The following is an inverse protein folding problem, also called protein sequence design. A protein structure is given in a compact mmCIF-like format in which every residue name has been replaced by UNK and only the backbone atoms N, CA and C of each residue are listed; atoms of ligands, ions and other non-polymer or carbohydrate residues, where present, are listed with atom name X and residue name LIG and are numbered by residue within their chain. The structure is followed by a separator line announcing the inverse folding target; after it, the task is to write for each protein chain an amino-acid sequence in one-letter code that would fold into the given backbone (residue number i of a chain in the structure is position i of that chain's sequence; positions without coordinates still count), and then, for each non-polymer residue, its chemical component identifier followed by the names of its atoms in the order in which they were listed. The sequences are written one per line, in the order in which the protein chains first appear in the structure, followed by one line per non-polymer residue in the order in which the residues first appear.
data_IF_310250547529
#
_entry.id   IF_310250547529
#
_cell.length_a   1.000
_cell.length_b   1.000
_cell.length_c   1.000
_cell.angle_alpha   90.00
_cell.angle_beta   90.00
_cell.angle_gamma   90.00
#
_symmetry.space_group_name_H-M   'P 1'
#
loop_
_entity.id
_entity.type
_entity.pdbx_description
1 polymer ?
#
# COMPACT_ATOMS: atom_id res chain seq x y z
N UNK A 1 7.25 14.76 2.45
CA UNK A 1 6.15 16.33 3.06
C UNK A 1 5.31 16.86 2.65
N UNK A 2 5.15 17.39 1.31
CA UNK A 2 4.60 18.71 0.95
C UNK A 2 3.04 17.90 1.13
N UNK A 3 2.40 16.65 1.00
CA UNK A 3 0.87 16.43 0.89
C UNK A 3 0.51 16.03 2.57
N UNK A 4 1.37 15.87 3.59
CA UNK A 4 1.71 15.81 5.11
C UNK A 4 1.65 17.54 5.60
N UNK A 5 2.32 18.20 4.97
CA UNK A 5 2.13 19.51 5.08
C UNK A 5 0.78 20.47 4.89
N UNK A 6 0.40 20.19 3.55
CA UNK A 6 -0.97 20.15 3.05
C UNK A 6 -2.48 19.82 3.73
N UNK A 7 -2.34 18.43 4.69
CA UNK A 7 -2.97 17.66 5.59
C UNK A 7 -3.21 18.76 6.80
N UNK A 8 -1.99 19.77 6.72
CA UNK A 8 -1.82 20.34 8.38
C UNK A 8 -1.19 19.42 9.14
N UNK A 9 -0.46 18.52 8.96
CA UNK A 9 0.03 17.82 10.08
C UNK A 9 1.84 18.58 9.62
N UNK A 10 2.25 18.82 10.90
CA UNK A 10 3.61 19.32 11.47
C UNK A 10 4.29 17.87 10.91
N UNK A 11 5.63 18.44 10.14
CA UNK A 11 6.42 17.36 10.30
C UNK A 11 7.56 17.81 10.38
N UNK A 12 8.46 16.81 11.64
CA UNK A 12 9.61 16.87 11.91
C UNK A 12 10.53 16.00 11.47
N UNK A 13 11.65 16.19 10.43
CA UNK A 13 12.44 15.69 10.19
C UNK A 13 13.81 14.77 11.37
N UNK A 14 13.28 13.95 11.78
CA UNK A 14 14.07 13.15 12.75
C UNK A 14 15.63 13.54 12.34
N UNK A 15 16.34 12.92 13.15
CA UNK A 15 18.13 13.50 12.92
C UNK A 15 18.82 12.04 12.63
N UNK A 16 18.14 11.19 12.38
CA UNK A 16 18.55 9.70 12.21
C UNK A 16 19.93 9.47 11.39
N UNK A 17 19.97 10.17 10.14
CA UNK A 17 21.23 10.31 9.12
C UNK A 17 22.37 10.55 9.11
N UNK A 18 23.27 10.79 10.89
CA UNK A 18 23.90 11.39 12.21
C UNK A 18 24.22 10.36 12.66
N UNK A 19 23.12 9.27 13.32
CA UNK A 19 23.58 8.09 14.00
C UNK A 19 24.56 6.70 13.55
N UNK A 20 25.46 6.78 14.23
CA UNK A 20 26.32 6.00 14.19
C UNK A 20 26.10 4.18 14.71
N UNK A 21 24.71 4.40 15.87
CA UNK A 21 24.16 2.86 16.36
C UNK A 21 25.26 2.52 17.07
N UNK A 22 26.29 3.07 17.55
CA UNK A 22 26.99 2.49 18.69
C UNK A 22 26.66 2.14 20.17
N UNK A 23 27.15 1.46 21.25
CA UNK A 23 27.18 1.32 22.23
C UNK A 23 26.36 2.81 23.24
N UNK A 24 27.11 3.60 22.82
CA UNK A 24 26.79 4.73 23.53
C UNK A 24 25.42 5.57 22.90
N UNK A 25 25.05 5.32 21.99
CA UNK A 25 24.11 5.47 20.47
C UNK A 25 22.97 5.46 21.19
N UNK A 26 23.15 3.65 21.63
CA UNK A 26 21.80 2.77 22.57
C UNK A 26 21.45 3.50 23.95
N UNK A 27 22.49 3.80 24.75
CA UNK A 27 22.15 4.01 26.64
C UNK A 27 21.61 5.53 25.91
N UNK A 28 22.07 6.20 24.82
CA UNK A 28 21.24 7.58 24.45
C UNK A 28 19.69 7.38 23.65
N UNK A 29 19.36 6.42 23.44
CA UNK A 29 18.24 6.21 22.61
C UNK A 29 17.04 5.98 23.71
N UNK A 30 17.49 6.08 25.24
CA UNK A 30 15.91 6.28 25.57
C UNK A 30 15.75 7.95 25.87
N UNK A 31 16.72 8.72 25.77
CA UNK A 31 16.39 10.00 25.61
C UNK A 31 15.71 10.48 24.36
N UNK A 32 15.88 9.84 23.03
CA UNK A 32 15.24 10.18 21.65
C UNK A 32 13.65 9.54 21.62
N UNK A 33 13.81 8.60 22.61
CA UNK A 33 12.50 7.95 22.76
C UNK A 33 11.13 9.04 23.00
N UNK A 34 10.43 9.15 22.63
CA UNK A 34 9.08 10.08 22.52
C UNK A 34 7.89 9.64 23.69
N UNK A 35 7.86 9.29 24.36
CA UNK A 35 6.07 8.69 24.69
C UNK A 35 4.93 9.41 24.06
N UNK A 36 4.61 10.33 23.28
CA UNK A 36 3.82 10.76 22.52
C UNK A 36 4.08 10.38 21.52
N UNK A 37 4.20 9.38 20.98
CA UNK A 37 4.38 8.83 19.51
C UNK A 37 3.35 7.85 19.71
N UNK A 38 1.97 8.10 19.07
CA UNK A 38 1.45 7.31 19.07
C UNK A 38 0.93 5.77 18.20
N UNK A 39 1.72 6.43 16.99
CA UNK A 39 1.88 5.52 15.31
C UNK A 39 3.26 5.30 15.46
N UNK A 40 3.90 4.20 14.44
CA UNK A 40 5.00 4.43 13.58
C UNK A 40 4.14 4.11 12.78
N UNK A 41 4.20 4.61 11.13
CA UNK A 41 3.89 4.29 9.66
C UNK A 41 5.09 3.94 9.34
N UNK A 42 5.44 2.48 8.60
CA UNK A 42 6.37 1.96 8.12
C UNK A 42 6.52 2.00 5.98
N UNK A 43 6.25 2.40 5.55
CA UNK A 43 6.34 2.88 4.13
C UNK A 43 7.43 2.53 3.00
N UNK A 44 7.95 2.56 1.42
CA UNK A 44 9.25 2.72 0.95
C UNK A 44 9.98 3.67 2.00
N UNK A 45 11.51 3.73 1.55
CA UNK A 45 11.71 4.67 2.84
C UNK A 45 13.41 3.99 1.74
N UNK A 46 13.57 4.88 0.65
CA UNK A 46 15.19 4.83 0.44
C UNK A 46 16.56 4.76 0.83
N UNK A 47 15.85 6.17 2.02
CA UNK A 47 17.43 6.46 3.13
C UNK A 47 16.67 5.39 4.64
N UNK A 48 16.36 4.03 4.30
CA UNK A 48 15.75 3.49 5.55
C UNK A 48 17.79 3.13 6.45
N UNK A 49 17.70 3.43 7.37
CA UNK A 49 18.85 3.10 8.01
C UNK A 49 18.74 2.45 9.79
N UNK A 50 19.58 1.62 10.20
CA UNK A 50 19.69 1.01 11.20
C UNK A 50 19.22 1.84 12.69
N UNK A 51 19.15 2.97 12.63
CA UNK A 51 18.87 3.99 13.57
C UNK A 51 17.53 4.17 13.44
N UNK A 52 16.85 4.38 12.35
CA UNK A 52 15.08 4.66 12.17
C UNK A 52 14.37 3.16 12.81
N UNK A 53 15.64 2.25 11.94
CA UNK A 53 14.70 0.60 12.38
C UNK A 53 14.50 0.62 14.59
N UNK A 54 15.81 0.66 14.45
CA UNK A 54 15.85 0.38 16.32
C UNK A 54 15.05 1.31 16.68
N UNK A 55 14.64 2.70 16.45
CA UNK A 55 13.69 4.02 17.20
C UNK A 55 12.44 3.55 16.75
N UNK A 56 12.01 2.86 15.80
CA UNK A 56 10.70 2.93 14.84
C UNK A 56 10.46 1.30 16.04
N UNK A 57 11.26 0.46 15.94
CA UNK A 57 11.07 -0.89 16.77
C UNK A 57 10.85 -0.22 19.10
N UNK A 58 11.93 0.39 19.10
CA UNK A 58 11.22 1.17 20.68
C UNK A 58 9.98 1.48 20.80
N UNK A 59 9.44 2.25 19.79
CA UNK A 59 8.10 3.11 20.15
C UNK A 59 7.50 2.08 19.76
N UNK A 60 7.42 1.13 18.77
CA UNK A 60 6.32 0.19 18.85
C UNK A 60 6.17 -0.60 20.21
N UNK A 61 7.30 -1.13 21.16
CA UNK A 61 7.58 -1.83 22.17
C UNK A 61 6.68 -0.87 23.23
N UNK A 62 6.93 0.01 23.17
CA UNK A 62 6.36 0.86 24.13
C UNK A 62 4.77 1.07 24.21
N UNK A 63 4.17 1.07 22.97
CA UNK A 63 3.16 1.18 22.45
C UNK A 63 2.33 1.91 21.64
N UNK A 64 3.18 2.53 20.69
CA UNK A 64 2.80 3.05 19.53
C UNK A 64 2.25 2.18 18.67
N UNK A 65 0.97 2.20 18.03
CA UNK A 65 0.39 1.48 16.88
C UNK A 65 1.07 1.25 15.56
N UNK A 66 1.44 0.01 15.26
CA UNK A 66 2.20 -0.43 14.12
C UNK A 66 1.84 -0.06 12.66
N UNK A 67 1.71 0.47 12.00
CA UNK A 67 0.65 0.62 10.59
C UNK A 67 1.84 0.11 9.45
N UNK A 68 1.48 -0.38 8.17
CA UNK A 68 2.14 -0.31 7.54
C UNK A 68 1.39 -0.04 5.92
N UNK A 69 2.24 0.46 5.33
CA UNK A 69 1.81 1.25 4.10
C UNK A 69 1.29 0.19 2.71
N UNK A 70 1.91 -0.73 3.04
CA UNK A 70 1.67 -2.24 1.83
C UNK A 70 2.94 -3.47 2.00
N UNK A 71 2.32 -4.30 2.35
CA UNK A 71 3.15 -5.45 2.11
C UNK A 71 4.00 -5.86 1.29
N UNK A 72 3.96 -5.39 0.25
CA UNK A 72 4.79 -5.89 -1.12
C UNK A 72 6.33 -5.78 -0.92
N UNK A 73 6.85 -7.07 -1.14
CA UNK A 73 8.33 -7.24 -0.88
C UNK A 73 9.41 -6.64 -1.72
N UNK A 74 8.91 -6.63 -3.09
CA UNK A 74 9.53 -5.80 -3.62
C UNK A 74 9.11 -4.79 -5.24
N UNK A 75 9.53 -4.68 -6.06
CA UNK A 75 8.95 -3.94 -7.48
C UNK A 75 10.04 -4.27 -8.29
N UNK A 76 9.84 -4.36 -9.68
CA UNK A 76 10.51 -4.38 -10.83
C UNK A 76 11.04 -3.30 -11.01
N UNK A 77 11.96 -2.90 -11.05
CA UNK A 77 12.66 -1.49 -11.65
C UNK A 77 13.64 -2.03 -13.05
N UNK A 78 13.96 -1.59 -13.92
CA UNK A 78 14.41 -2.23 -15.52
C UNK A 78 14.76 -3.84 -14.71
N UNK A 79 16.21 -4.23 -14.84
CA UNK A 79 16.32 -5.32 -15.25
C UNK A 79 16.84 -5.96 -13.64
N UNK A 80 16.19 -5.72 -12.57
CA UNK A 80 15.64 -6.59 -11.32
C UNK A 80 14.54 -5.88 -10.40
N UNK A 81 14.39 -6.82 -9.31
CA UNK A 81 13.83 -6.71 -7.96
C UNK A 81 14.04 -5.82 -7.22
N UNK A 82 13.85 -4.76 -6.69
CA UNK A 82 14.46 -3.50 -6.17
C UNK A 82 13.44 -3.59 -4.74
N UNK A 83 13.87 -3.71 -3.61
CA UNK A 83 12.82 -3.92 -1.95
C UNK A 83 11.98 -2.97 -1.95
N UNK A 84 10.67 -3.39 -1.50
CA UNK A 84 9.52 -2.52 -1.64
C UNK A 84 9.16 -2.51 -0.09
N UNK A 85 8.44 -1.63 0.11
CA UNK A 85 8.01 -0.99 1.53
C UNK A 85 7.81 -2.71 2.33
N UNK A 86 7.38 -3.71 2.29
CA UNK A 86 7.23 -5.06 2.78
C UNK A 86 8.56 -5.66 3.46
N UNK A 87 9.71 -5.29 2.60
CA UNK A 87 10.72 -5.42 3.12
C UNK A 87 11.25 -4.86 4.57
N UNK A 88 11.18 -3.44 4.09
CA UNK A 88 11.02 -2.35 5.45
C UNK A 88 10.25 -2.87 6.23
N UNK A 89 8.93 -3.25 6.82
CA UNK A 89 7.69 -3.35 6.97
C UNK A 89 8.08 -5.06 8.25
N UNK A 90 8.86 -5.82 7.16
CA UNK A 90 9.41 -7.28 7.70
C UNK A 90 10.86 -7.31 8.43
N UNK A 91 11.64 -5.87 8.44
CA UNK A 91 12.34 -6.07 8.92
C UNK A 91 12.02 -5.10 10.83
N UNK A 92 11.38 -3.90 10.13
CA UNK A 92 10.26 -3.43 11.64
C UNK A 92 9.99 -4.60 12.66
N UNK A 93 8.77 -5.03 11.90
CA UNK A 93 7.94 -6.57 12.56
C UNK A 93 9.16 -7.45 13.57
N UNK A 94 10.08 -8.11 12.39
CA UNK A 94 11.40 -8.99 13.38
C UNK A 94 12.00 -8.45 14.93
N UNK A 95 12.66 -7.02 14.26
CA UNK A 95 12.66 -6.32 15.42
C UNK A 95 12.56 -6.13 16.83
N UNK A 96 10.98 -5.52 16.30
CA UNK A 96 10.10 -5.12 17.78
C UNK A 96 9.34 -6.38 17.96
N UNK A 97 9.28 -7.37 17.40
CA UNK A 97 8.22 -8.47 17.59
C UNK A 97 6.97 -8.53 18.08
N UNK A 98 6.42 -7.75 16.87
CA UNK A 98 4.90 -7.39 16.37
C UNK A 98 4.50 -7.23 15.07
N UNK A 99 3.75 -7.98 14.61
CA UNK A 99 3.29 -7.46 13.30
C UNK A 99 2.47 -6.12 13.03
N UNK A 100 2.26 -5.54 11.79
CA UNK A 100 1.63 -4.31 11.71
C UNK A 100 -0.26 -4.81 12.25
N UNK A 101 -0.29 -3.83 12.91
CA UNK A 101 -2.28 -3.73 13.23
C UNK A 101 -2.77 -3.33 12.39
N UNK A 102 -2.45 -2.81 10.90
CA UNK A 102 -3.15 -1.95 9.90
C UNK A 102 -2.01 -1.58 8.53
N UNK A 103 -2.46 -2.31 7.88
CA UNK A 103 -1.85 -2.43 6.34
C UNK A 103 -2.95 -1.29 5.40
N UNK A 104 -2.30 -0.42 4.87
CA UNK A 104 -3.33 0.58 4.67
C UNK A 104 -3.94 0.47 3.13
N UNK A 105 -3.02 0.16 2.23
CA UNK A 105 -2.63 -0.01 1.07
C UNK A 105 -3.95 -1.75 1.10
N UNK A 106 -3.34 -2.34 -0.43
CA UNK A 106 -3.67 -3.46 -0.62
C UNK A 106 -2.58 -5.24 0.05
N UNK A 107 -3.81 -5.73 0.54
CA UNK A 107 -4.50 -6.93 0.63
C UNK A 107 -5.76 -6.05 1.01
N UNK A 108 -5.56 -5.05 1.59
CA UNK A 108 -6.21 -4.60 2.84
C UNK A 108 -7.95 -3.77 1.83
N UNK A 109 -8.93 -4.47 2.87
CA UNK A 109 -10.05 -3.84 2.21
C UNK A 109 -10.65 -1.85 2.82
N UNK A 110 -9.63 -1.66 3.38
CA UNK A 110 -9.52 -0.14 4.02
C UNK A 110 -9.49 0.66 3.02
N UNK A 111 -8.71 0.46 1.63
CA UNK A 111 -8.18 1.59 0.21
C UNK A 111 -10.12 0.73 0.02
N UNK A 112 -10.71 0.19 -0.57
CA UNK A 112 -12.15 -0.14 -1.23
C UNK A 112 -13.32 0.76 -0.32
N UNK A 113 -12.97 0.95 0.42
CA UNK A 113 -14.02 1.49 1.57
C UNK A 113 -14.11 2.97 1.28
N UNK A 114 -12.11 3.64 1.68
CA UNK A 114 -12.13 5.07 0.72
C UNK A 114 -12.53 5.14 -0.82
N UNK A 115 -12.42 4.26 -1.37
CA UNK A 115 -12.69 4.09 -3.15
C UNK A 115 -14.50 3.92 -3.16
N UNK A 116 -15.00 3.36 -2.31
CA UNK A 116 -16.67 3.80 -2.48
C UNK A 116 -16.83 5.01 -1.91
N UNK A 117 -16.93 5.29 -1.09
CA UNK A 117 -17.30 7.14 -0.40
C UNK A 117 -16.76 7.99 -0.96
N UNK A 118 -15.49 7.74 -1.68
CA UNK A 118 -15.17 9.10 -2.61
C UNK A 118 -14.86 9.16 -3.99
N UNK A 119 -15.16 8.13 -4.86
CA UNK A 119 -15.54 7.58 -6.03
C UNK A 119 -16.37 7.33 -6.28
N UNK A 120 -18.00 6.84 -5.89
CA UNK A 120 -18.59 6.51 -5.94
C UNK A 120 -18.71 5.04 -6.50
N UNK A 121 -17.68 4.13 -6.57
CA UNK A 121 -17.31 2.86 -7.17
C UNK A 121 -17.91 1.82 -7.09
N UNK A 122 -19.27 1.33 -7.96
CA UNK A 122 -19.74 0.10 -7.59
C UNK A 122 -19.51 -0.92 -7.81
N UNK A 123 -18.40 -1.94 -7.23
CA UNK A 123 -17.79 -3.18 -7.07
C UNK A 123 -18.49 -4.48 -7.99
N UNK A 124 -19.45 -3.94 -7.74
CA UNK A 124 -20.50 -5.19 -8.32
C UNK A 124 -20.30 -5.04 -10.09
N UNK A 125 -19.91 -4.10 -10.42
CA UNK A 125 -19.46 -3.69 -11.98
C UNK A 125 -17.88 -3.35 -12.33
N UNK A 126 -16.94 -3.46 -11.39
CA UNK A 126 -15.91 -3.39 -10.96
C UNK A 126 -15.03 -4.14 -11.61
N UNK A 127 -14.13 -3.82 -12.49
CA UNK A 127 -12.38 -4.64 -12.95
C UNK A 127 -11.58 -4.70 -11.94
N UNK A 128 -10.72 -5.45 -11.10
CA UNK A 128 -9.45 -4.90 -10.68
C UNK A 128 -8.74 -5.90 -11.29
N UNK A 129 -7.66 -4.48 -11.76
CA UNK A 129 -6.72 -5.29 -12.71
C UNK A 129 -5.07 -5.26 -12.14
N UNK A 130 -4.25 -6.34 -11.93
CA UNK A 130 -3.03 -5.62 -11.32
C UNK A 130 -2.07 -7.51 -11.82
N UNK A 131 -0.63 -7.16 -11.54
CA UNK A 131 0.01 -8.10 -11.35
C UNK A 131 0.60 -8.83 -10.26
N UNK A 132 0.08 -8.98 -9.02
CA UNK A 132 0.05 -9.56 -7.99
C UNK A 132 -1.09 -10.32 -7.39
N UNK A 133 -0.99 -11.83 -7.41
CA UNK A 133 -1.99 -12.31 -6.49
C UNK A 133 -2.04 -11.95 -5.45
N UNK A 134 -1.12 -12.13 -4.87
CA UNK A 134 -0.68 -11.60 -3.02
C UNK A 134 -1.76 -10.25 -2.73
N UNK A 135 -1.62 -9.49 -3.17
CA UNK A 135 -1.67 -7.95 -3.20
C UNK A 135 -3.35 -7.39 -4.28
N UNK A 136 -2.77 -7.33 -5.30
CA UNK A 136 -4.07 -6.98 -6.27
C UNK A 136 -5.36 -7.49 -6.64
N UNK A 137 -4.87 -9.38 -6.88
CA UNK A 137 -5.99 -10.14 -6.82
C UNK A 137 -6.62 -10.11 -5.25
N UNK A 138 -6.05 -10.33 -4.82
CA UNK A 138 -6.35 -10.76 -3.27
C UNK A 138 -7.42 -9.32 -2.72
N UNK A 139 -7.06 -8.08 -3.26
CA UNK A 139 -7.73 -6.56 -2.95
C UNK A 139 -8.98 -6.88 -3.62
N UNK A 140 -8.90 -7.10 -5.12
CA UNK A 140 -10.28 -7.34 -5.64
C UNK A 140 -11.06 -8.16 -4.94
N UNK A 141 -10.89 -9.47 -5.02
CA UNK A 141 -11.32 -10.58 -4.11
C UNK A 141 -12.02 -10.06 -2.72
N UNK A 142 -11.12 -9.80 -2.20
CA UNK A 142 -11.78 -8.91 -0.73
C UNK A 142 -12.70 -8.15 -0.81
N UNK A 143 -12.70 -6.76 -2.05
CA UNK A 143 -13.87 -5.76 -2.23
C UNK A 143 -14.40 -6.63 -2.57
N UNK A 144 -14.97 -8.12 -3.07
CA UNK A 144 -15.94 -8.48 -4.12
C UNK A 144 -16.23 -7.49 -5.52
N UNK A 145 -14.91 -7.50 -5.81
CA UNK A 145 -15.34 -7.12 -7.60
C UNK A 145 -15.99 -8.02 -8.22
N UNK A 146 -16.94 -7.70 -9.15
CA UNK A 146 -17.13 -8.49 -10.02
C UNK A 146 -16.42 -8.98 -11.06
N UNK A 147 -14.97 -9.00 -11.13
CA UNK A 147 -13.97 -9.50 -11.75
C UNK A 147 -12.86 -9.04 -11.17
N UNK A 148 -11.55 -10.37 -11.33
CA UNK A 148 -10.40 -9.83 -11.12
C UNK A 148 -9.60 -10.03 -12.41
N UNK A 149 -8.85 -9.39 -12.96
CA UNK A 149 -7.69 -9.99 -14.32
C UNK A 149 -6.37 -9.61 -13.72
N UNK A 150 -5.59 -10.68 -13.71
CA UNK A 150 -3.85 -11.07 -13.64
C UNK A 150 -3.26 -10.34 -14.69
N UNK A 151 -2.18 -9.35 -14.96
CA UNK A 151 -1.23 -8.95 -16.36
C UNK A 151 0.17 -9.43 -15.69
N UNK A 152 0.45 -9.89 -17.29
CA UNK A 152 1.99 -11.27 -16.76
C UNK A 152 3.35 -10.16 -17.46
N UNK A 153 3.16 -8.37 -17.06
CA UNK A 153 4.09 -7.60 -17.21
C UNK A 153 4.69 -7.13 -15.78
N UNK A 154 4.22 -7.71 -14.95
CA UNK A 154 4.85 -7.31 -13.84
C UNK A 154 5.72 -8.37 -12.69
N UNK A 155 5.10 -8.85 -11.71
CA UNK A 155 5.71 -9.43 -10.28
C UNK A 155 5.26 -11.16 -10.43
N UNK A 156 4.52 -11.06 -10.66
CA UNK A 156 3.45 -12.58 -11.05
C UNK A 156 4.13 -13.23 -12.41
N UNK A 157 4.99 -13.98 -12.62
CA UNK A 157 5.22 -14.90 -13.66
C UNK A 157 3.72 -16.06 -13.73
N UNK A 158 3.76 -16.63 -14.73
CA UNK A 158 2.85 -17.76 -15.49
C UNK A 158 3.23 -19.13 -14.26
N UNK A 159 4.49 -19.22 -14.40
CA UNK A 159 4.36 -20.42 -13.09
C UNK A 159 3.93 -20.34 -11.46
N UNK A 160 4.31 -18.73 -11.33
CA UNK A 160 3.64 -18.63 -9.63
C UNK A 160 2.19 -19.09 -10.09
N UNK A 161 1.65 -18.56 -11.25
CA UNK A 161 -0.17 -18.54 -11.36
C UNK A 161 -0.08 -20.33 -11.07
N UNK A 162 0.30 -21.16 -12.20
CA UNK A 162 0.91 -23.00 -12.06
C UNK A 162 0.86 -23.23 -11.07
N UNK A 163 1.60 -23.15 -9.84
CA UNK A 163 2.08 -23.50 -8.73
C UNK A 163 0.81 -22.98 -7.45
N UNK A 164 0.33 -21.68 -7.92
CA UNK A 164 -0.79 -21.63 -6.64
C UNK A 164 -2.16 -21.93 -7.39
N UNK A 165 -2.54 -22.40 -8.32
CA UNK A 165 -3.28 -23.41 -8.93
C UNK A 165 -3.26 -25.06 -8.95
N UNK A 166 -2.23 -25.43 -8.72
CA UNK A 166 -1.97 -26.27 -8.27
C UNK A 166 -2.01 -26.15 -6.40
N UNK A 167 -2.00 -25.32 -5.80
CA UNK A 167 -1.83 -25.85 -4.15
C UNK A 167 -4.25 -25.46 -4.42
N UNK A 168 -4.51 -24.68 -4.94
CA UNK A 168 -5.74 -24.56 -4.64
C UNK A 168 -6.68 -25.71 -5.17
N UNK A 169 -6.33 -26.89 -5.97
CA UNK A 169 -6.88 -28.30 -5.52
C UNK A 169 -7.45 -28.71 -4.04
N UNK A 170 -6.37 -28.14 -3.23
CA UNK A 170 -6.05 -28.71 -1.89
C UNK A 170 -6.88 -27.64 -0.81
N UNK A 171 -6.81 -26.36 -1.11
CA UNK A 171 -6.81 -25.49 -0.38
C UNK A 171 -7.82 -24.85 -0.88
N UNK A 172 -8.81 -24.19 -0.10
CA UNK A 172 -9.87 -23.65 -0.72
C UNK A 172 -9.59 -22.05 -0.38
N UNK A 173 -8.61 -21.71 0.17
CA UNK A 173 -8.10 -20.53 0.58
C UNK A 173 -7.41 -19.77 -0.88
N UNK A 174 -6.51 -20.82 -1.16
CA UNK A 174 -5.79 -20.53 -2.15
C UNK A 174 -6.62 -20.34 -3.57
N UNK A 175 -8.11 -21.35 -3.30
CA UNK A 175 -8.26 -21.31 -5.14
C UNK A 175 -9.64 -20.18 -4.77
N UNK A 176 -9.95 -18.94 -3.88
CA UNK A 176 -10.47 -18.27 -3.66
C UNK A 176 -9.87 -16.63 -4.11
N UNK A 177 -8.28 -17.22 -3.85
CA UNK A 177 -7.52 -16.23 -4.21
C UNK A 177 -7.13 -16.13 -5.73
N UNK A 178 -7.29 -17.05 -6.72
CA UNK A 178 -6.92 -17.08 -7.98
C UNK A 178 -7.78 -15.97 -8.84
N UNK A 179 -7.09 -15.32 -9.64
CA UNK A 179 -7.80 -14.47 -10.54
C UNK A 179 -9.04 -14.88 -11.63
N UNK A 180 -9.67 -14.00 -11.77
CA UNK A 180 -10.63 -14.20 -12.45
C UNK A 180 -10.47 -14.10 -14.43
N UNK A 181 -9.32 -13.84 -14.62
CA UNK A 181 -9.03 -13.55 -15.99
C UNK A 181 -6.71 -13.82 -15.72
N UNK A 182 -6.66 -14.40 -16.58
CA UNK A 182 -4.63 -13.81 -16.56
C UNK A 182 -4.18 -13.36 -18.57
N UNK A 183 -4.29 -12.28 -18.44
CA UNK A 183 -4.17 -12.30 -19.59
C UNK A 183 -2.26 -11.28 -19.68
N UNK A 184 -1.94 -11.47 -20.94
CA UNK A 184 -0.21 -11.18 -21.52
C UNK A 184 0.36 -9.57 -20.85
N UNK A 185 -0.91 -8.53 -21.22
CA UNK A 185 -0.82 -7.34 -20.68
C UNK A 185 -2.19 -6.45 -20.84
N UNK A 186 -1.95 -5.52 -20.33
CA UNK A 186 -3.69 -4.36 -20.28
C UNK A 186 -3.55 -4.50 -21.81
N UNK A 187 -2.49 -4.05 -23.25
CA UNK A 187 -2.76 -4.34 -24.34
C UNK A 187 -3.80 -5.20 -25.01
N UNK A 188 -3.32 -6.27 -24.22
CA UNK A 188 -4.20 -7.58 -24.94
C UNK A 188 -5.73 -7.63 -24.69
N UNK A 189 -5.61 -7.06 -23.00
CA UNK A 189 -6.75 -6.86 -22.79
C UNK A 189 -7.59 -6.23 -23.27
N UNK A 190 -6.81 -5.17 -23.76
CA UNK A 190 -7.84 -4.08 -25.01
C UNK A 190 -8.13 -4.70 -26.34
N UNK A 191 -7.35 -5.73 -26.35
CA UNK A 191 -7.77 -6.10 -27.98
C UNK A 191 -6.59 -5.65 -28.50
N UNK A 192 -5.66 -4.95 -28.62
CA UNK A 192 -4.56 -4.50 -28.87
C UNK A 192 -3.28 -5.88 -28.78
N UNK A 193 -2.65 -5.63 -30.20
CA UNK A 193 -1.26 -6.54 -30.25
C UNK A 193 -0.04 -6.22 -29.48
N UNK A 194 0.12 -7.18 -28.22
CA UNK A 194 1.01 -6.63 -27.53
C UNK A 194 2.68 -7.46 -28.19
N UNK A 195 3.72 -6.33 -28.10
CA UNK A 195 5.01 -6.96 -28.29
C UNK A 195 5.81 -6.19 -27.41
N UNK A 196 6.45 -7.12 -26.34
CA UNK A 196 7.01 -6.35 -25.26
C UNK A 196 8.54 -6.17 -25.46
N UNK A 197 9.03 -6.51 -26.87
CA UNK A 197 10.61 -6.10 -27.53
C UNK A 197 9.96 -4.30 -28.51
N UNK A 198 8.73 -3.88 -28.36
CA UNK A 198 8.55 -2.85 -29.27
C UNK A 198 8.13 -1.75 -28.24
N UNK A 199 8.99 -1.25 -27.59
CA UNK A 199 9.23 0.06 -26.88
C UNK A 199 8.18 1.03 -27.78
N UNK A 200 7.13 1.87 -27.25
CA UNK A 200 6.33 2.63 -27.83
C UNK A 200 7.59 3.84 -28.13
N UNK A 201 7.22 3.67 -29.59
CA UNK A 201 8.41 4.87 -30.38
C UNK A 201 8.48 6.63 -29.74
N UNK A 202 7.90 6.80 -29.16
CA UNK A 202 7.71 8.22 -28.55
C UNK A 202 7.88 8.19 -27.16
N UNK A 203 8.77 7.33 -26.76
CA UNK A 203 9.37 7.87 -25.17
C UNK A 203 10.95 8.28 -25.52
N UNK A 204 11.75 8.54 -26.60
CA UNK A 204 12.89 8.55 -27.14
C UNK A 204 13.17 10.26 -27.39
N UNK A 205 12.06 10.90 -26.83
CA UNK A 205 12.58 12.21 -27.27
C UNK A 205 12.56 12.84 -25.77
N UNK A 206 13.88 13.48 -25.64
CA UNK A 206 14.70 13.32 -24.15
C UNK A 206 14.52 14.86 -23.75
N UNK A 207 12.82 15.31 -24.57
CA UNK A 207 12.63 16.36 -23.94
C UNK A 207 10.97 16.71 -23.47
N UNK A 208 10.54 14.78 -23.10
CA UNK A 208 9.15 15.07 -22.67
C UNK A 208 9.74 15.10 -21.43
N UNK A 209 9.14 15.90 -20.88
CA UNK A 209 9.10 15.81 -19.11
C UNK A 209 8.21 14.90 -18.42
N UNK A 210 8.48 13.83 -18.69
CA UNK A 210 7.97 12.66 -18.20
C UNK A 210 7.14 13.21 -16.17
N UNK A 211 6.26 13.76 -16.45
CA UNK A 211 5.61 14.03 -15.19
C UNK A 211 6.48 13.88 -13.81
N UNK A 212 6.86 14.08 -13.45
CA UNK A 212 7.49 13.93 -11.79
C UNK A 212 7.04 14.82 -10.89
N UNK A 213 5.52 15.45 -10.90
CA UNK A 213 4.95 15.68 -9.77
C UNK A 213 3.49 15.24 -9.51
N UNK A 214 3.34 15.03 -8.53
CA UNK A 214 2.09 14.10 -8.51
C UNK A 214 0.79 14.93 -8.48
N UNK A 215 1.16 16.23 -8.67
CA UNK A 215 -0.20 16.94 -9.16
C UNK A 215 -0.67 16.62 -10.29
N UNK A 216 0.28 15.98 -11.09
CA UNK A 216 0.05 15.97 -12.91
C UNK A 216 -0.79 14.51 -13.15
N UNK A 217 -0.45 13.25 -12.14
CA UNK A 217 -1.56 12.09 -12.45
C UNK A 217 -2.79 12.54 -11.83
N UNK A 218 -3.41 13.55 -11.41
CA UNK A 218 -4.32 13.84 -10.92
C UNK A 218 -5.09 14.40 -11.88
N UNK A 219 -4.51 15.27 -12.64
CA UNK A 219 -5.02 15.90 -13.99
C UNK A 219 -5.24 15.17 -15.26
N UNK A 220 -4.69 14.20 -15.56
CA UNK A 220 -5.12 12.72 -16.26
C UNK A 220 -6.17 12.67 -16.30
N UNK A 221 -6.92 12.83 -15.51
CA UNK A 221 -8.32 12.77 -15.35
C UNK A 221 -9.07 14.00 -16.51
N UNK A 222 -10.09 13.98 -17.49
CA UNK A 222 -10.83 14.88 -17.70
C UNK A 222 -11.77 15.49 -16.20
N UNK A 223 -11.60 15.99 -15.69
CA UNK A 223 -12.74 16.61 -14.41
C UNK A 223 -14.00 17.67 -15.57
N UNK A 224 -14.89 17.04 -15.38
CA UNK A 224 -15.97 17.45 -16.22
C UNK A 224 -17.04 17.09 -15.67
N UNK A 225 -17.57 18.07 -15.33
CA UNK A 225 -18.37 18.56 -13.97
C UNK A 225 -18.29 17.81 -12.43
N UNK A 226 -17.27 18.33 -11.82
CA UNK A 226 -18.00 18.01 -10.82
C UNK A 226 -18.01 19.28 -9.97
N UNK A 227 -19.43 19.66 -9.56
CA UNK A 227 -19.82 21.17 -9.52
C UNK A 227 -19.03 21.01 -7.00
N UNK A 228 -18.40 22.80 -6.75
CA UNK A 228 -17.70 23.11 -6.11
C UNK A 228 -18.40 23.10 -5.16
N UNK A 229 -17.97 22.58 -4.14
CA UNK A 229 -18.27 22.21 -2.58
C UNK A 229 -18.21 23.83 -2.21
N UNK A 230 -19.20 24.66 -2.40
CA UNK A 230 -19.32 26.40 -1.63
C UNK A 230 -20.68 25.71 -0.55
N UNK A 231 -21.31 25.09 -0.60
CA UNK A 231 -22.97 24.93 -0.41
C UNK A 231 -23.36 23.92 0.71
N UNK A 232 -21.84 23.85 1.74
CA UNK A 232 -22.45 22.86 2.98
C UNK A 232 -23.01 23.75 4.53
N UNK A 233 -23.84 23.81 4.60
CA UNK A 233 -24.07 24.23 6.12
C UNK A 233 -23.76 23.05 7.13
N UNK A 234 -23.07 23.85 7.80
CA UNK A 234 -22.83 23.03 9.33
C UNK A 234 -23.73 22.60 10.40
N UNK A 235 -24.60 21.94 10.09
CA UNK A 235 -25.56 21.85 11.02
C UNK A 235 -24.61 20.94 12.47
N UNK A 236 -24.79 22.17 13.46
CA UNK A 236 -24.47 21.54 15.02
C UNK A 236 -25.66 20.51 15.64
N UNK A 237 -25.01 19.11 15.42
CA UNK A 237 -26.05 18.67 16.58
C UNK A 237 -25.19 16.82 16.34
N UNK A 238 -23.91 16.34 16.78
CA UNK A 238 -23.59 15.12 17.22
C UNK A 238 -24.21 14.97 18.53
N UNK A 239 -25.74 14.23 19.03
CA UNK A 239 -26.21 14.02 20.18
C UNK A 239 -25.26 12.78 20.65
N UNK A 240 -24.64 12.60 22.36
CA UNK A 240 -24.54 11.91 22.79
C UNK A 240 -25.38 10.26 22.97
N UNK A 241 -24.63 9.63 22.36
CA UNK A 241 -25.11 7.85 22.42
C UNK A 241 -24.29 7.30 23.61
N UNK A 242 -23.57 7.35 24.36
CA UNK A 242 -23.06 6.31 24.93
C UNK A 242 -23.98 4.60 24.83
N UNK A 243 -23.24 4.02 24.08
CA UNK A 243 -23.41 2.17 24.94
C UNK A 243 -22.78 1.59 23.49
N UNK A 244 -21.86 0.78 23.14
CA UNK A 244 -21.44 -0.32 22.71
C UNK A 244 -20.01 -1.01 23.62
N UNK A 245 -20.36 -1.48 24.60
CA UNK A 245 -18.90 -2.02 25.01
C UNK A 245 -19.34 -3.51 24.32
N UNK A 246 -18.16 -3.91 24.00
CA UNK A 246 -17.53 -5.41 23.50
C UNK A 246 -18.01 -5.97 22.25
N UNK A 247 -16.90 -6.50 21.79
CA UNK A 247 -16.61 -7.46 21.04
C UNK A 247 -15.99 -7.45 20.01
N UNK A 248 -14.47 -7.45 19.99
CA UNK A 248 -13.53 -8.32 19.00
C UNK A 248 -12.50 -9.08 19.33
N UNK A 249 -13.08 -10.06 19.52
CA UNK A 249 -11.81 -11.18 19.57
C UNK A 249 -10.97 -12.00 18.45
N UNK A 250 -9.38 -11.32 18.15
CA UNK A 250 -8.53 -12.04 17.34
C UNK A 250 -8.31 -13.08 17.19
N UNK A 251 -9.01 -14.23 16.92
CA UNK A 251 -8.02 -15.38 16.60
C UNK A 251 -8.17 -15.68 14.40
N UNK A 252 -6.93 -15.50 13.65
CA UNK A 252 -5.90 -16.27 13.99
C UNK A 252 -5.25 -16.98 12.74
N UNK A 253 -4.02 -16.38 12.72
CA UNK A 253 -3.08 -16.39 11.35
C UNK A 253 -1.72 -17.00 12.06
N UNK A 254 -2.01 -18.23 11.89
CA UNK A 254 -0.43 -19.42 12.12
C UNK A 254 0.13 -19.44 10.95
#
# INVERSE_FOLDING_TARGET
MKELEEAGIDVEAGVYDSVKCSERDWEEMDEWSDENVGAVVVGSDSKFTFAKLAYASLQIQRGAMFVATNPDAGDLVGPGLYPGAGALVNAVATACGKQPEIYCGKPSSFMLELLKDHANIDLSRTLVIGDRLDTDIAFGKAGNAALTALVLTGVTEIDDVNAWAERAETDPAAAAALPDRIVGSLAELCGLEFNPDELCPSLHDSDADVARDEDDMLRAFPAEDAETPEDFPLDEDYGDDDDASNKFSPSGYM
#
